data_IF_526593248510
#
_entry.id   IF_526593248510
#
_cell.length_a   1.000
_cell.length_b   1.000
_cell.length_c   1.000
_cell.angle_alpha   90.00
_cell.angle_beta   90.00
_cell.angle_gamma   90.00
#
_symmetry.space_group_name_H-M   'P 1'
#
loop_
_entity.id
_entity.type
_entity.pdbx_description
1 polymer ?
#
# COMPACT_ATOMS: atom_id res chain seq x y z
N UNK A 1 16.82 -4.75 0.38
CA UNK A 1 15.96 -4.41 -0.67
C UNK A 1 14.76 -3.68 -0.32
N UNK A 2 14.40 -2.63 -1.44
CA UNK A 2 13.17 -2.47 -1.24
C UNK A 2 11.84 -3.17 -2.36
N UNK A 3 10.87 -3.72 -1.40
CA UNK A 3 10.10 -4.09 -2.44
C UNK A 3 8.76 -2.75 -2.42
N UNK A 4 8.35 -2.95 -3.76
CA UNK A 4 7.43 -1.98 -4.51
C UNK A 4 5.95 -2.80 -4.85
N UNK A 5 4.62 -2.48 -4.03
CA UNK A 5 3.74 -2.86 -4.80
C UNK A 5 2.73 -1.84 -5.21
N UNK A 6 2.46 -2.34 -6.41
CA UNK A 6 1.04 -1.14 -7.34
C UNK A 6 0.12 -1.48 -7.22
N UNK A 7 -0.65 -0.17 -6.79
CA UNK A 7 -2.38 -0.31 -7.18
C UNK A 7 -2.96 0.92 -7.39
N UNK A 8 -4.27 0.62 -8.20
CA UNK A 8 -4.59 2.11 -9.33
C UNK A 8 -5.57 2.27 -8.24
N UNK A 9 -6.00 3.65 -8.28
CA UNK A 9 -7.03 4.18 -7.53
C UNK A 9 -7.95 5.56 -8.75
N UNK A 10 -9.08 5.20 -8.55
CA UNK A 10 -10.22 6.10 -9.50
C UNK A 10 -9.50 7.79 -9.18
N UNK A 11 -9.29 8.40 -9.70
CA UNK A 11 -8.92 10.00 -9.92
C UNK A 11 -9.65 10.57 -8.76
N UNK A 12 -10.70 10.78 -8.18
CA UNK A 12 -11.42 11.28 -6.80
C UNK A 12 -10.69 10.43 -5.76
N UNK A 13 -10.55 9.59 -5.38
CA UNK A 13 -9.67 8.70 -4.51
C UNK A 13 -7.80 9.06 -4.57
N UNK A 14 -7.35 8.93 -5.86
CA UNK A 14 -5.86 9.33 -5.81
C UNK A 14 -5.58 10.37 -5.60
N UNK A 15 -6.36 11.71 -5.25
CA UNK A 15 -6.11 13.48 -5.30
C UNK A 15 -5.74 13.15 -3.68
N UNK A 16 -6.90 12.42 -2.81
CA UNK A 16 -6.97 12.74 -1.53
C UNK A 16 -5.87 11.45 -1.02
N UNK A 17 -5.29 10.29 -1.65
CA UNK A 17 -4.52 9.98 -1.25
C UNK A 17 -2.96 10.86 -1.58
N UNK A 18 -3.11 11.18 -2.38
CA UNK A 18 -1.63 11.64 -2.77
C UNK A 18 -1.27 12.91 -1.82
N UNK A 19 -2.49 14.03 -1.57
CA UNK A 19 -2.30 15.08 -0.99
C UNK A 19 -2.73 14.83 0.65
N UNK A 20 -2.54 13.31 1.38
CA UNK A 20 -2.69 13.25 2.76
C UNK A 20 -4.23 13.13 2.97
N UNK A 21 -5.31 13.57 2.71
CA UNK A 21 -6.45 13.60 3.00
C UNK A 21 -6.77 11.87 3.54
N UNK A 22 -5.80 11.21 2.63
CA UNK A 22 -6.64 9.66 3.35
C UNK A 22 -5.29 9.14 3.19
N UNK A 23 -4.06 8.65 3.97
CA UNK A 23 -3.28 8.32 4.22
C UNK A 23 -2.98 6.33 3.69
N UNK A 24 -4.06 5.78 3.38
CA UNK A 24 -4.33 4.48 3.17
C UNK A 24 -5.19 4.37 2.02
N UNK A 25 -5.16 2.96 1.95
CA UNK A 25 -6.01 2.00 0.89
C UNK A 25 -6.49 0.89 1.44
N UNK A 26 -7.58 -0.07 1.03
CA UNK A 26 -7.86 -0.72 1.56
C UNK A 26 -8.27 -1.20 0.20
N UNK A 27 -8.40 -2.73 -0.17
CA UNK A 27 -8.72 -3.50 -0.71
C UNK A 27 -8.89 -4.73 -0.47
N UNK A 28 -9.69 -5.66 -1.21
CA UNK A 28 -10.09 -6.91 -1.29
C UNK A 28 -9.78 -7.73 -1.68
N UNK A 29 -8.92 -8.74 -0.93
CA UNK A 29 -8.03 -9.99 -1.45
C UNK A 29 -8.92 -10.90 -2.57
N UNK A 30 -9.01 -10.51 -3.62
CA UNK A 30 -10.05 -11.54 -4.56
C UNK A 30 -8.78 -12.32 -4.61
N UNK A 31 -7.32 -12.56 -4.67
CA UNK A 31 -6.62 -13.52 -5.63
C UNK A 31 -5.68 -13.74 -4.37
N UNK A 32 -5.56 -15.06 -3.73
CA UNK A 32 -4.48 -15.47 -2.72
C UNK A 32 -3.27 -15.42 -3.90
N UNK A 33 -2.88 -15.56 -4.92
CA UNK A 33 -2.20 -15.75 -6.24
C UNK A 33 -1.65 -14.39 -6.79
N UNK A 34 -2.24 -13.25 -5.95
CA UNK A 34 -1.85 -12.05 -6.35
C UNK A 34 -0.50 -11.76 -5.84
N UNK A 35 0.30 -11.30 -6.45
CA UNK A 35 2.21 -11.08 -5.66
C UNK A 35 1.81 -10.37 -4.68
N UNK A 36 1.29 -8.83 -5.14
CA UNK A 36 0.75 -7.88 -3.85
C UNK A 36 0.82 -8.60 -2.79
N UNK A 37 -0.59 -9.57 -2.43
CA UNK A 37 -1.13 -9.64 -1.33
C UNK A 37 -0.37 -10.87 -0.91
N UNK A 38 0.64 -11.60 -1.42
CA UNK A 38 1.25 -12.48 -0.86
C UNK A 38 2.68 -11.75 -0.08
N UNK A 39 3.21 -10.79 -1.08
CA UNK A 39 4.52 -10.07 -0.48
C UNK A 39 3.64 -9.39 0.56
N UNK A 40 2.61 -8.80 0.80
CA UNK A 40 2.23 -7.98 2.37
C UNK A 40 1.50 -8.68 3.29
N UNK A 41 1.27 -10.34 2.90
CA UNK A 41 0.52 -11.30 3.68
C UNK A 41 2.00 -11.91 4.14
N UNK A 42 3.22 -12.32 3.89
CA UNK A 42 4.21 -12.65 4.08
C UNK A 42 4.76 -11.66 5.13
N UNK A 43 5.24 -10.39 4.84
CA UNK A 43 5.64 -9.16 5.54
C UNK A 43 4.88 -9.28 7.22
N UNK A 44 3.36 -9.28 6.96
CA UNK A 44 2.99 -8.98 7.98
C UNK A 44 3.09 -9.89 9.21
N UNK A 45 2.94 -11.91 8.23
CA UNK A 45 3.29 -12.63 9.04
C UNK A 45 4.56 -12.82 9.80
N UNK A 46 5.42 -12.20 9.23
CA UNK A 46 7.25 -11.84 9.44
C UNK A 46 7.18 -10.90 10.29
N UNK A 47 6.40 -9.97 10.41
CA UNK A 47 6.57 -8.81 11.58
C UNK A 47 6.98 -7.75 11.29
N UNK A 48 6.81 -7.68 10.06
CA UNK A 48 8.27 -6.55 9.47
C UNK A 48 7.50 -5.30 9.16
N UNK A 49 6.17 -5.10 9.73
CA UNK A 49 6.18 -3.78 10.01
C UNK A 49 5.67 -3.22 11.61
N UNK A 50 6.53 -4.24 12.17
CA UNK A 50 6.35 -3.63 13.83
C UNK A 50 7.76 -3.00 14.15
N UNK A 51 8.48 -3.05 13.06
CA UNK A 51 9.91 -2.23 13.06
C UNK A 51 10.56 -1.64 11.82
N UNK A 52 11.65 -0.76 11.96
CA UNK A 52 11.71 -0.42 10.41
C UNK A 52 12.97 -0.68 10.08
N UNK A 53 13.56 -1.90 10.22
CA UNK A 53 14.20 -2.61 9.00
C UNK A 53 14.09 -2.73 7.61
N UNK A 54 12.78 -3.04 7.88
CA UNK A 54 12.22 -3.56 6.64
C UNK A 54 11.60 -2.63 5.98
N UNK A 55 11.48 -2.07 4.91
CA UNK A 55 11.18 -0.95 3.60
C UNK A 55 10.17 -2.32 2.74
N UNK A 56 8.88 -1.49 2.73
CA UNK A 56 8.02 -1.63 1.81
C UNK A 56 7.81 -0.45 0.74
N UNK A 57 7.22 -0.33 -0.12
CA UNK A 57 7.05 0.62 -0.52
C UNK A 57 5.74 0.50 -1.50
N UNK A 58 4.38 1.76 -1.19
CA UNK A 58 3.15 1.39 -2.28
C UNK A 58 3.38 2.61 -3.26
N UNK A 59 3.24 2.17 -4.28
CA UNK A 59 2.87 3.01 -5.67
C UNK A 59 1.23 3.24 -5.60
N UNK A 60 1.03 4.07 -5.60
CA UNK A 60 -0.56 4.49 -6.03
C UNK A 60 -0.72 4.97 -7.10
N UNK A 61 -1.39 4.52 -8.50
CA UNK A 61 -1.21 4.75 -10.21
C UNK A 61 -3.05 5.53 -10.37
N UNK A 62 -3.11 6.68 -10.57
CA UNK A 62 -4.34 7.32 -10.95
C UNK A 62 -4.66 6.50 -12.54
N UNK A 63 -6.31 5.63 -11.87
CA UNK A 63 -6.33 4.76 -13.00
C UNK A 63 -6.46 4.93 -14.34
N UNK A 64 -7.20 6.50 -14.85
CA UNK A 64 -7.40 7.38 -15.96
C UNK A 64 -6.12 7.84 -16.37
N UNK A 65 -5.11 9.06 -15.50
CA UNK A 65 -4.21 9.54 -16.50
C UNK A 65 -2.59 8.78 -16.27
N UNK A 66 -3.10 7.50 -15.39
CA UNK A 66 -1.20 7.11 -15.65
C UNK A 66 -0.24 7.72 -14.34
N UNK A 67 -0.41 9.17 -13.86
CA UNK A 67 -0.01 9.48 -13.21
C UNK A 67 0.47 8.33 -11.42
N UNK A 68 1.12 8.96 -11.27
CA UNK A 68 1.53 7.90 -9.79
C UNK A 68 2.30 8.67 -9.14
N UNK A 69 2.45 8.28 -7.31
CA UNK A 69 3.16 8.73 -6.30
C UNK A 69 3.29 7.40 -5.48
N UNK A 70 4.91 7.68 -4.90
CA UNK A 70 5.21 6.46 -4.06
C UNK A 70 5.02 6.78 -2.43
N UNK A 71 4.76 6.38 -1.57
CA UNK A 71 5.33 6.32 0.05
C UNK A 71 5.61 4.80 0.81
N UNK A 72 6.23 5.10 1.86
CA UNK A 72 7.03 3.80 2.69
C UNK A 72 5.15 3.29 3.21
N UNK A 73 5.29 2.31 3.10
CA UNK A 73 4.22 1.43 3.82
C UNK A 73 4.67 1.60 5.46
N UNK A 74 3.46 2.25 6.36
CA UNK A 74 4.16 1.80 7.84
C UNK A 74 3.03 1.06 8.87
N UNK A 75 2.16 0.32 8.13
CA UNK A 75 1.32 -0.45 8.79
C UNK A 75 0.43 -1.42 7.38
N UNK A 76 0.02 -2.85 8.13
CA UNK A 76 -0.52 -3.29 6.93
C UNK A 76 -1.58 -3.92 8.03
N UNK A 77 -3.09 -4.38 7.88
CA UNK A 77 -4.16 -4.52 8.68
C UNK A 77 -4.55 -5.30 7.90
N UNK A 78 -4.79 -6.58 8.40
CA UNK A 78 -5.68 -7.53 7.24
C UNK A 78 -7.31 -7.75 8.18
N UNK A 79 -8.34 -7.56 8.10
CA UNK A 79 -9.57 -7.70 8.35
C UNK A 79 -10.52 -8.34 7.63
N UNK A 80 -10.69 -9.49 8.52
CA UNK A 80 -11.37 -10.63 7.37
C UNK A 80 -10.60 -10.84 5.73
N UNK A 81 -11.35 -10.39 4.61
CA UNK A 81 -10.96 -10.70 3.29
C UNK A 81 -10.26 -9.41 2.70
N UNK A 82 -10.49 -8.18 3.64
CA UNK A 82 -9.88 -7.18 3.28
C UNK A 82 -8.16 -6.77 3.64
N UNK A 83 -7.23 -5.96 2.99
CA UNK A 83 -6.07 -5.71 3.36
C UNK A 83 -6.32 -4.14 3.54
N UNK A 84 -5.95 -4.04 4.76
CA UNK A 84 -5.77 -2.36 4.83
C UNK A 84 -4.36 -1.52 4.78
N UNK A 85 -3.93 -1.17 3.73
CA UNK A 85 -2.67 -0.38 3.68
C UNK A 85 -2.42 0.91 4.42
N UNK A 86 -1.10 1.22 5.07
CA UNK A 86 -1.40 2.38 5.75
C UNK A 86 0.18 3.54 5.40
N UNK A 87 0.40 5.05 5.31
CA UNK A 87 1.76 5.40 4.58
C UNK A 87 1.43 6.49 5.47
N UNK A 88 2.73 7.59 5.82
CA UNK A 88 2.42 8.56 6.31
C UNK A 88 2.85 9.65 5.27
N UNK A 89 2.24 10.76 5.21
CA UNK A 89 2.89 11.70 3.94
C UNK A 89 4.37 12.37 3.93
N UNK A 90 4.99 11.83 5.48
CA UNK A 90 5.81 12.60 5.22
C UNK A 90 7.41 11.33 5.07
N UNK A 91 6.80 10.49 4.98
CA UNK A 91 7.37 9.31 5.11
C UNK A 91 7.61 9.02 3.18
N UNK A 92 8.51 9.44 2.78
CA UNK A 92 8.73 9.18 1.37
C UNK A 92 9.85 8.14 0.70
N UNK A 93 9.71 7.48 -0.55
CA UNK A 93 10.90 6.68 -1.02
C UNK A 93 11.61 7.92 -1.07
#
# INVERSE_FOLDING_TARGET
MNKVVSFKSIPEYFEKEKCGFKPYIYRYIDSYSDERFVILGEALRAGHFLNYRHKYIIEIINSITGESFRRVITDVFKTGECLIIAWRENERD
#
